data_IF_494356072449
#
_entry.id   IF_494356072449
#
_cell.length_a   1.000
_cell.length_b   1.000
_cell.length_c   1.000
_cell.angle_alpha   90.00
_cell.angle_beta   90.00
_cell.angle_gamma   90.00
#
_symmetry.space_group_name_H-M   'P 1'
#
loop_
_entity.id
_entity.type
_entity.pdbx_description
1 polymer ?
#
# COMPACT_ATOMS: atom_id res chain seq x y z
N UNK A 1 -0.45 -18.95 19.74
CA UNK A 1 0.85 -19.60 19.07
C UNK A 1 0.95 -20.98 19.61
N UNK A 2 0.32 -21.64 19.44
CA UNK A 2 0.40 -23.10 20.24
C UNK A 2 0.71 -24.26 18.74
N UNK A 3 0.62 -23.61 17.60
CA UNK A 3 0.73 -24.60 16.09
C UNK A 3 2.13 -24.96 15.96
N UNK A 4 3.43 -24.17 16.50
CA UNK A 4 4.42 -24.54 15.94
C UNK A 4 5.07 -26.13 16.33
N UNK A 5 4.30 -27.09 16.86
CA UNK A 5 5.19 -28.56 16.93
C UNK A 5 4.97 -29.42 15.73
N UNK A 6 4.41 -28.79 14.80
CA UNK A 6 3.42 -29.65 13.78
C UNK A 6 4.52 -29.39 12.56
N UNK A 7 5.26 -28.53 12.60
CA UNK A 7 5.72 -27.89 11.33
C UNK A 7 7.67 -28.46 11.38
N UNK A 8 8.20 -28.84 12.25
CA UNK A 8 9.57 -29.24 11.67
C UNK A 8 9.42 -30.83 10.92
N UNK A 9 8.37 -31.29 10.37
CA UNK A 9 8.65 -32.77 10.90
C UNK A 9 8.36 -32.62 8.91
N UNK A 10 8.04 -31.56 8.25
CA UNK A 10 7.51 -31.48 6.93
C UNK A 10 9.40 -31.72 6.05
N UNK A 11 10.24 -31.09 6.77
CA UNK A 11 11.41 -31.51 6.01
C UNK A 11 11.65 -32.70 6.31
N UNK A 12 12.20 -33.35 7.54
CA UNK A 12 12.48 -34.54 8.00
C UNK A 12 11.67 -36.05 7.36
N UNK A 13 10.24 -35.40 6.93
CA UNK A 13 9.54 -36.47 5.87
C UNK A 13 9.67 -36.53 4.33
N UNK A 14 10.38 -35.20 3.95
CA UNK A 14 10.81 -35.16 2.85
C UNK A 14 12.17 -35.98 2.08
N UNK A 15 13.09 -35.56 3.30
CA UNK A 15 14.01 -36.63 3.65
C UNK A 15 14.00 -38.29 3.27
N UNK A 16 12.79 -38.44 4.06
CA UNK A 16 12.57 -39.93 4.52
C UNK A 16 11.79 -40.23 3.56
N UNK A 17 11.57 -39.70 2.41
CA UNK A 17 9.92 -39.89 1.13
C UNK A 17 9.11 -40.40 1.66
N UNK A 18 8.60 -40.19 2.75
CA UNK A 18 7.38 -41.05 3.20
C UNK A 18 6.00 -40.34 3.02
N UNK A 19 5.42 -40.18 1.90
CA UNK A 19 4.55 -39.23 1.24
C UNK A 19 3.27 -39.88 1.91
N UNK A 20 2.64 -41.14 2.55
CA UNK A 20 1.76 -40.70 3.40
C UNK A 20 1.56 -40.05 4.84
N UNK A 21 2.86 -40.10 5.47
CA UNK A 21 2.93 -38.82 6.46
C UNK A 21 3.38 -37.57 5.92
N UNK A 22 3.43 -36.94 4.77
CA UNK A 22 3.51 -36.31 3.99
C UNK A 22 1.99 -35.48 3.53
N UNK A 23 1.23 -36.52 2.85
CA UNK A 23 -0.06 -36.25 2.97
C UNK A 23 -0.92 -36.14 3.94
N UNK A 24 -0.18 -36.84 4.96
CA UNK A 24 -1.07 -36.82 6.26
C UNK A 24 -1.00 -35.44 7.20
N UNK A 25 0.09 -34.87 6.96
CA UNK A 25 0.59 -33.60 7.43
C UNK A 25 -0.06 -32.69 6.53
N UNK A 26 0.27 -32.81 5.40
CA UNK A 26 -0.01 -31.07 4.31
C UNK A 26 -1.32 -31.18 4.54
N UNK A 27 -2.88 -32.22 4.78
CA UNK A 27 -4.22 -32.58 5.16
C UNK A 27 -4.46 -32.01 6.34
N UNK A 28 -3.89 -31.86 7.43
CA UNK A 28 -4.01 -31.35 8.78
C UNK A 28 -3.08 -30.01 9.03
N UNK A 29 -2.59 -29.14 7.74
CA UNK A 29 -2.38 -27.81 8.47
C UNK A 29 -3.20 -27.26 7.64
N UNK A 30 -3.48 -25.62 7.98
CA UNK A 30 -3.58 -24.73 7.20
C UNK A 30 -3.04 -24.84 6.17
N UNK A 31 -3.67 -24.23 4.98
CA UNK A 31 -3.24 -23.75 3.14
C UNK A 31 -1.93 -22.56 3.74
N UNK A 32 -2.22 -21.94 4.20
CA UNK A 32 -1.40 -20.88 4.04
C UNK A 32 -0.48 -20.83 5.09
N UNK A 33 -0.32 -21.56 5.96
CA UNK A 33 0.58 -21.83 6.75
C UNK A 33 1.76 -22.98 5.92
N UNK A 34 0.80 -24.06 5.51
CA UNK A 34 1.68 -24.13 4.66
C UNK A 34 2.37 -24.01 3.14
N UNK A 35 1.56 -23.05 2.87
CA UNK A 35 2.31 -21.77 1.81
C UNK A 35 3.83 -21.33 2.52
N UNK A 36 3.21 -20.72 3.90
CA UNK A 36 4.61 -20.04 4.35
C UNK A 36 5.92 -20.93 4.29
N UNK A 37 5.22 -21.94 5.09
CA UNK A 37 6.65 -23.50 4.75
C UNK A 37 7.45 -23.44 4.22
N UNK A 38 6.64 -23.79 2.86
CA UNK A 38 6.56 -24.05 1.08
C UNK A 38 8.03 -22.40 1.11
N UNK A 39 7.42 -21.55 1.34
CA UNK A 39 8.40 -20.52 0.99
C UNK A 39 9.93 -20.17 1.93
N UNK A 40 9.77 -20.95 2.96
CA UNK A 40 10.84 -20.59 4.18
C UNK A 40 12.23 -21.86 3.75
N UNK A 41 11.31 -23.03 3.31
CA UNK A 41 12.26 -24.19 2.98
C UNK A 41 11.97 -25.04 2.44
N UNK A 42 11.50 -24.94 0.85
CA UNK A 42 11.68 -25.52 -0.35
C UNK A 42 11.55 -25.10 -1.41
N UNK A 43 12.85 -25.40 -2.16
CA UNK A 43 12.82 -25.16 -3.79
C UNK A 43 11.83 -25.80 -4.36
N UNK A 44 11.70 -24.98 -5.46
CA UNK A 44 11.13 -25.56 -6.58
C UNK A 44 10.64 -26.91 -6.75
N UNK A 45 11.48 -27.65 -7.20
CA UNK A 45 11.38 -29.17 -7.52
C UNK A 45 10.35 -30.07 -6.19
N UNK A 46 10.92 -29.19 -4.82
CA UNK A 46 10.19 -30.14 -3.65
C UNK A 46 8.91 -29.65 -3.70
N UNK A 47 8.60 -28.27 -3.86
CA UNK A 47 6.73 -27.42 -4.15
C UNK A 47 6.00 -28.27 -4.76
N UNK A 48 6.68 -28.32 -5.73
CA UNK A 48 5.96 -29.25 -7.09
C UNK A 48 5.37 -31.33 -6.52
N UNK A 49 6.34 -31.18 -5.70
CA UNK A 49 6.40 -33.01 -5.72
C UNK A 49 5.31 -32.65 -4.10
N UNK A 50 5.55 -31.45 -3.57
CA UNK A 50 4.47 -31.35 -2.30
C UNK A 50 2.77 -31.12 -2.87
N UNK A 51 2.84 -30.39 -3.56
CA UNK A 51 1.36 -29.61 -4.62
C UNK A 51 0.93 -30.89 -4.74
N UNK A 52 1.73 -31.86 -6.03
CA UNK A 52 1.05 -33.08 -6.08
C UNK A 52 -0.04 -33.82 -5.39
N UNK A 53 0.38 -33.56 -3.82
CA UNK A 53 0.69 -34.61 -2.98
C UNK A 53 -0.77 -34.60 -2.35
N UNK A 54 -1.40 -33.16 -2.32
CA UNK A 54 -2.55 -32.60 -2.08
C UNK A 54 -3.84 -32.64 -3.35
N UNK A 55 -4.88 -32.99 -2.60
CA UNK A 55 -6.23 -32.70 -3.32
C UNK A 55 -6.29 -30.89 -3.88
N UNK A 56 -6.78 -31.09 -4.93
CA UNK A 56 -7.09 -29.98 -5.80
C UNK A 56 -7.74 -28.57 -5.28
N UNK A 57 -8.26 -28.61 -4.83
CA UNK A 57 -8.88 -27.63 -3.64
C UNK A 57 -7.78 -26.57 -3.15
N UNK A 58 -7.21 -27.87 -2.26
CA UNK A 58 -5.80 -27.21 -0.93
C UNK A 58 -5.06 -27.08 -1.58
N UNK A 59 -4.68 -27.72 -3.29
CA UNK A 59 -3.80 -27.49 -4.27
C UNK A 59 -3.39 -25.51 -4.56
N UNK A 60 -4.57 -25.44 -4.91
CA UNK A 60 -4.99 -24.11 -5.63
C UNK A 60 -5.05 -23.14 -4.41
N UNK A 61 -5.23 -23.45 -3.38
CA UNK A 61 -5.44 -22.38 -1.88
C UNK A 61 -3.60 -22.11 -1.64
N UNK A 62 -2.85 -23.27 -1.39
CA UNK A 62 -1.84 -23.24 -0.62
C UNK A 62 -0.91 -22.61 -2.08
N UNK A 63 -1.11 -22.90 -3.17
CA UNK A 63 -0.46 -21.65 -4.41
C UNK A 63 -0.78 -20.26 -4.27
N UNK A 64 -2.07 -19.89 -3.96
CA UNK A 64 -2.46 -18.39 -3.80
C UNK A 64 -2.00 -17.99 -2.74
N UNK A 65 -1.42 -18.59 -1.87
CA UNK A 65 -0.56 -18.36 -0.65
C UNK A 65 0.91 -18.13 -1.13
N UNK A 66 1.14 -18.45 -1.96
CA UNK A 66 2.81 -18.35 -1.68
C UNK A 66 3.18 -17.21 -2.57
N UNK A 67 4.52 -16.16 -1.99
CA UNK A 67 5.06 -15.43 -2.44
C UNK A 67 4.58 -15.49 -3.67
N UNK A 68 4.82 -14.19 -4.62
CA UNK A 68 5.07 -14.00 -6.37
C UNK A 68 6.18 -14.36 -6.71
N UNK A 69 7.15 -14.45 -5.99
CA UNK A 69 8.18 -14.70 -6.72
C UNK A 69 8.57 -16.00 -6.77
N UNK A 70 8.17 -16.88 -5.74
CA UNK A 70 7.79 -18.56 -6.30
C UNK A 70 6.69 -19.11 -6.75
N UNK A 71 6.00 -17.99 -6.68
CA UNK A 71 4.81 -18.63 -7.56
C UNK A 71 5.02 -18.70 -9.24
N UNK A 72 5.95 -17.61 -9.55
CA UNK A 72 6.17 -17.60 -10.95
C UNK A 72 7.37 -18.39 -11.24
N UNK A 73 8.44 -18.83 -10.47
CA UNK A 73 8.93 -19.85 -10.44
C UNK A 73 8.79 -21.26 -10.58
N UNK A 74 7.70 -21.68 -9.70
CA UNK A 74 6.78 -22.77 -9.33
C UNK A 74 5.83 -23.12 -11.16
N UNK A 75 4.85 -22.03 -11.54
CA UNK A 75 4.91 -21.77 -12.23
C UNK A 75 5.15 -21.94 -13.61
N UNK A 76 6.41 -21.57 -13.72
CA UNK A 76 7.28 -21.98 -14.78
C UNK A 76 7.61 -23.19 -15.38
N UNK A 77 7.72 -23.94 -13.92
CA UNK A 77 8.28 -25.62 -14.32
C UNK A 77 7.20 -26.61 -14.50
N UNK A 78 5.96 -26.01 -13.84
CA UNK A 78 4.59 -26.58 -14.53
C UNK A 78 4.39 -27.26 -15.76
N UNK A 79 4.01 -28.67 -15.70
CA UNK A 79 3.71 -29.02 -17.08
C UNK A 79 2.48 -28.28 -17.15
N UNK A 80 1.99 -27.43 -18.60
CA UNK A 80 0.75 -27.08 -19.16
C UNK A 80 -0.04 -27.29 -18.47
N UNK A 81 -0.15 -28.93 -18.75
CA UNK A 81 -1.97 -28.95 -18.21
C UNK A 81 -2.53 -29.35 -17.10
N UNK A 82 -0.88 -29.41 -16.54
CA UNK A 82 -1.27 -29.39 -14.72
C UNK A 82 -1.72 -27.18 -14.48
N UNK A 83 -0.74 -27.09 -14.63
CA UNK A 83 -1.23 -25.16 -14.77
C UNK A 83 -2.50 -24.95 -15.36
N UNK A 84 -2.85 -25.60 -15.79
CA UNK A 84 -4.28 -25.00 -16.78
C UNK A 84 -5.39 -25.96 -15.60
N UNK A 85 -5.19 -26.60 -14.83
CA UNK A 85 -6.05 -27.64 -14.10
C UNK A 85 -5.91 -26.61 -12.50
N UNK A 86 -4.67 -26.28 -12.03
CA UNK A 86 -4.37 -25.56 -11.19
C UNK A 86 -5.55 -24.22 -10.94
N UNK A 87 -5.43 -23.25 -12.00
CA UNK A 87 -5.92 -22.24 -12.80
C UNK A 87 -7.62 -22.51 -12.86
N UNK A 88 -7.94 -23.71 -13.17
CA UNK A 88 -9.73 -23.97 -12.87
C UNK A 88 -10.05 -24.08 -11.67
N UNK A 89 -9.07 -24.24 -10.45
CA UNK A 89 -9.88 -24.64 -9.08
C UNK A 89 -9.38 -23.08 -7.88
N UNK A 90 -8.68 -22.48 -9.02
CA UNK A 90 -8.46 -21.12 -8.11
C UNK A 90 -9.55 -20.15 -8.13
N UNK A 91 -9.39 -19.45 -7.13
CA UNK A 91 -10.34 -18.08 -7.49
C UNK A 91 -10.25 -17.28 -8.33
N UNK A 92 -11.17 -16.31 -8.83
CA UNK A 92 -10.58 -15.92 -10.02
C UNK A 92 -9.43 -15.00 -10.10
N UNK A 93 -9.78 -14.10 -8.88
CA UNK A 93 -9.07 -12.66 -8.67
C UNK A 93 -7.37 -13.40 -8.68
N UNK A 94 -6.95 -14.21 -7.69
CA UNK A 94 -5.68 -14.72 -7.56
C UNK A 94 -5.24 -15.54 -8.80
N UNK A 95 -6.11 -16.20 -9.72
CA UNK A 95 -5.97 -16.46 -10.32
C UNK A 95 -5.16 -15.14 -11.77
N UNK A 96 -5.97 -14.62 -12.16
CA UNK A 96 -5.62 -12.83 -12.50
C UNK A 96 -4.58 -12.48 -11.65
N UNK A 97 -3.99 -12.43 -10.70
CA UNK A 97 -2.64 -12.18 -10.32
C UNK A 97 -1.50 -12.68 -10.71
N UNK A 98 -1.67 -14.20 -10.71
CA UNK A 98 -0.79 -15.00 -11.10
C UNK A 98 -0.17 -15.42 -12.49
N UNK A 99 -1.40 -15.23 -13.36
CA UNK A 99 -1.93 -14.90 -14.88
C UNK A 99 -0.46 -13.47 -15.04
N UNK A 100 -0.69 -12.74 -14.53
CA UNK A 100 -0.20 -11.49 -14.49
C UNK A 100 1.37 -11.47 -14.62
N UNK A 101 1.80 -12.45 -13.31
CA UNK A 101 3.40 -12.63 -13.70
C UNK A 101 3.87 -13.86 -14.36
N UNK A 102 2.67 -14.83 -15.39
CA UNK A 102 3.47 -15.44 -16.36
C UNK A 102 4.36 -14.64 -17.47
N UNK A 103 5.31 -15.45 -18.06
CA UNK A 103 5.87 -14.65 -19.70
C UNK A 103 4.64 -15.27 -20.29
N UNK A 104 4.57 -14.28 -21.15
CA UNK A 104 3.96 -14.04 -22.87
C UNK A 104 3.60 -15.14 -23.10
N UNK A 105 4.73 -16.37 -23.44
CA UNK A 105 4.67 -17.70 -23.90
C UNK A 105 3.53 -18.73 -22.80
N UNK A 106 3.54 -18.68 -21.92
CA UNK A 106 3.35 -19.34 -20.52
C UNK A 106 1.51 -19.31 -20.49
N UNK A 107 1.43 -17.53 -20.90
CA UNK A 107 0.28 -16.73 -21.23
C UNK A 107 -0.47 -17.62 -21.89
N UNK A 108 -0.03 -17.51 -23.34
CA UNK A 108 -0.85 -17.88 -24.90
C UNK A 108 -1.03 -19.73 -24.76
N UNK A 109 -0.01 -20.08 -23.86
CA UNK A 109 0.18 -21.53 -23.67
C UNK A 109 -0.76 -22.05 -22.75
N UNK A 110 -1.21 -21.85 -22.03
CA UNK A 110 -2.65 -21.66 -20.63
C UNK A 110 -3.89 -21.20 -21.71
N UNK A 111 -3.87 -20.21 -22.23
CA UNK A 111 -5.42 -19.69 -22.91
C UNK A 111 -5.70 -20.83 -23.55
N UNK A 112 -4.44 -21.45 -24.36
CA UNK A 112 -5.01 -22.54 -25.37
C UNK A 112 -6.07 -23.66 -24.82
N UNK A 113 -6.26 -24.08 -23.39
CA UNK A 113 -5.94 -25.29 -22.33
C UNK A 113 -7.22 -24.68 -21.91
N UNK A 114 -7.48 -23.45 -21.38
CA UNK A 114 -8.99 -22.90 -20.66
C UNK A 114 -10.44 -23.10 -21.86
N UNK A 115 -10.98 -23.36 -21.16
CA UNK A 115 -12.26 -23.15 -21.58
C UNK A 115 -12.89 -22.00 -21.37
N UNK A 116 -13.83 -21.85 -22.88
CA UNK A 116 -14.09 -20.39 -23.30
C UNK A 116 -14.57 -19.77 -22.18
N UNK A 117 -15.30 -19.97 -20.94
CA UNK A 117 -15.81 -18.85 -19.87
C UNK A 117 -14.58 -18.73 -19.49
N UNK A 118 -13.73 -19.08 -18.95
CA UNK A 118 -12.43 -19.40 -17.95
C UNK A 118 -11.81 -18.41 -18.74
N UNK A 119 -11.54 -18.48 -20.12
CA UNK A 119 -10.76 -17.71 -20.72
C UNK A 119 -11.24 -16.23 -20.80
N UNK A 120 -12.87 -16.21 -20.83
CA UNK A 120 -13.38 -14.94 -21.10
C UNK A 120 -12.96 -14.38 -19.69
N UNK A 121 -13.35 -14.73 -18.82
CA UNK A 121 -13.26 -14.52 -17.44
C UNK A 121 -11.71 -14.09 -16.79
N UNK A 122 -10.71 -14.42 -17.22
CA UNK A 122 -9.83 -14.16 -16.60
C UNK A 122 -8.98 -13.33 -17.35
N UNK A 123 -9.47 -13.08 -18.72
CA UNK A 123 -9.24 -11.90 -19.35
C UNK A 123 -9.88 -10.87 -19.15
N UNK A 124 -10.83 -10.75 -18.58
CA UNK A 124 -11.67 -9.22 -18.37
C UNK A 124 -10.95 -9.17 -16.64
N UNK A 125 -10.64 -9.79 -15.62
CA UNK A 125 -10.02 -9.31 -14.64
C UNK A 125 -8.66 -8.98 -14.82
N UNK A 126 -7.43 -9.87 -15.65
CA UNK A 126 -6.44 -9.66 -15.83
C UNK A 126 -5.88 -8.04 -17.40
N UNK A 127 -7.34 -7.75 -17.60
CA UNK A 127 -7.57 -6.01 -18.11
C UNK A 127 -7.74 -5.50 -17.35
N UNK A 128 -7.51 -5.54 -16.26
CA UNK A 128 -7.70 -3.95 -15.52
C UNK A 128 -6.29 -3.58 -14.62
N UNK A 129 -6.16 -2.27 -15.05
CA UNK A 129 -4.76 -1.60 -13.96
C UNK A 129 -4.74 -2.12 -12.50
N UNK A 130 -3.73 -2.40 -12.56
CA UNK A 130 -2.65 -2.49 -10.94
C UNK A 130 -3.09 -1.52 -10.57
N UNK A 131 -3.43 -1.52 -8.89
CA UNK A 131 -3.87 -0.81 -7.90
C UNK A 131 -5.49 -0.03 -7.92
N UNK A 132 -6.08 -0.74 -9.53
CA UNK A 132 -7.32 -0.37 -9.23
C UNK A 132 -8.39 -1.67 -8.25
N UNK A 133 -9.77 -1.39 -7.85
CA UNK A 133 -10.80 -2.20 -8.01
C UNK A 133 -10.44 -3.49 -8.39
N UNK A 134 -10.90 -3.54 -10.07
CA UNK A 134 -10.56 -4.26 -10.70
C UNK A 134 -9.70 -5.29 -11.15
N UNK A 135 -8.51 -5.11 -10.54
CA UNK A 135 -7.78 -5.91 -10.15
C UNK A 135 -7.72 -6.49 -9.32
N UNK A 136 -8.37 -6.53 -7.96
CA UNK A 136 -8.73 -7.12 -6.56
C UNK A 136 -9.67 -6.92 -6.56
N UNK A 137 -10.56 -7.79 -7.67
CA UNK A 137 -12.26 -7.81 -7.32
C UNK A 137 -11.80 -9.41 -7.70
N UNK A 138 -12.47 -10.36 -7.44
CA UNK A 138 -13.50 -11.59 -7.68
C UNK A 138 -14.61 -11.46 -8.46
N UNK A 139 -14.24 -12.35 -9.22
CA UNK A 139 -15.69 -12.33 -10.10
C UNK A 139 -16.98 -13.64 -9.48
N UNK A 140 -16.40 -14.36 -8.76
CA UNK A 140 -16.78 -15.38 -8.15
C UNK A 140 -17.84 -15.22 -6.37
N UNK A 141 -18.76 -14.27 -6.96
CA UNK A 141 -20.07 -13.99 -6.27
C UNK A 141 -21.29 -14.39 -6.47
N UNK A 142 -21.52 -14.85 -5.31
CA UNK A 142 -22.77 -15.20 -5.18
C UNK A 142 -24.35 -14.54 -5.83
N UNK A 143 -25.24 -15.31 -6.71
CA UNK A 143 -26.63 -14.56 -6.91
C UNK A 143 -27.59 -14.95 -7.23
N UNK A 144 -28.76 -14.19 -6.92
CA UNK A 144 -29.90 -14.65 -6.71
C UNK A 144 -30.85 -13.90 -8.01
N UNK A 145 -31.58 -14.10 -8.99
CA UNK A 145 -32.65 -13.33 -9.73
C UNK A 145 -33.69 -13.17 -8.91
N UNK A 146 -34.16 -11.44 -9.50
CA UNK A 146 -35.32 -11.05 -9.10
C UNK A 146 -36.58 -11.90 -9.68
N UNK A 147 -37.64 -11.73 -8.03
CA UNK A 147 -38.95 -12.13 -8.36
C UNK A 147 -38.39 -13.61 -7.92
N UNK A 148 -37.79 -14.09 -6.72
CA UNK A 148 -37.19 -15.35 -6.85
C UNK A 148 -38.07 -15.19 -5.07
N UNK A 149 -38.94 -16.52 -4.23
CA UNK A 149 -38.40 -16.33 -3.52
C UNK A 149 -37.31 -17.07 -2.45
N UNK A 150 -37.72 -16.99 -1.08
CA UNK A 150 -36.35 -17.79 -0.31
C UNK A 150 -36.30 -18.96 -0.30
N UNK A 151 -37.06 -19.66 -0.59
CA UNK A 151 -36.62 -21.41 -0.66
C UNK A 151 -35.83 -21.80 -1.81
N UNK A 152 -36.21 -20.79 -3.60
CA UNK A 152 -35.67 -20.97 -4.59
C UNK A 152 -34.20 -20.67 -3.82
N UNK A 153 -33.96 -19.34 -3.82
CA UNK A 153 -32.85 -18.58 -3.18
C UNK A 153 -32.07 -19.49 -2.61
N UNK A 154 -32.20 -20.43 -1.47
CA UNK A 154 -31.55 -21.18 -0.68
C UNK A 154 -31.04 -22.41 -1.41
N UNK A 155 -32.22 -23.21 -2.31
CA UNK A 155 -31.68 -23.85 -2.97
C UNK A 155 -30.77 -23.56 -4.14
N UNK A 156 -30.40 -22.42 -4.65
CA UNK A 156 -29.63 -21.91 -5.26
C UNK A 156 -28.11 -21.73 -4.88
N UNK A 157 -28.29 -21.02 -3.96
CA UNK A 157 -27.08 -20.78 -2.93
C UNK A 157 -26.26 -22.39 -2.62
N UNK A 158 -27.01 -23.44 -2.27
CA UNK A 158 -26.51 -24.15 -2.19
C UNK A 158 -25.79 -25.30 -3.36
N UNK A 159 -26.14 -24.36 -4.33
CA UNK A 159 -25.86 -25.52 -5.38
C UNK A 159 -24.67 -24.76 -5.54
N UNK A 160 -24.45 -23.50 -5.83
CA UNK A 160 -23.26 -22.55 -6.15
C UNK A 160 -22.41 -22.80 -5.23
N UNK A 161 -22.79 -22.58 -3.80
CA UNK A 161 -21.76 -22.16 -2.63
C UNK A 161 -20.18 -22.69 -3.36
N UNK A 162 -19.78 -24.36 -3.46
CA UNK A 162 -18.84 -24.91 -3.81
C UNK A 162 -17.87 -23.91 -4.90
N UNK A 163 -18.71 -22.97 -5.68
CA UNK A 163 -17.80 -22.41 -6.44
C UNK A 163 -17.96 -20.94 -6.39
N UNK A 164 -17.99 -20.28 -5.31
CA UNK A 164 -18.30 -18.50 -4.84
C UNK A 164 -17.44 -18.53 -3.89
N UNK A 165 -16.48 -17.56 -3.79
CA UNK A 165 -15.76 -16.43 -3.03
C UNK A 165 -16.27 -16.57 -1.93
N UNK A 166 -17.80 -16.09 -1.69
CA UNK A 166 -18.51 -15.52 0.06
C UNK A 166 -20.33 -16.37 -0.64
N UNK A 167 -20.73 -17.06 0.20
CA UNK A 167 -22.49 -17.17 0.43
C UNK A 167 -22.93 -16.04 1.25
N UNK A 168 -22.29 -15.44 2.07
CA UNK A 168 -22.72 -14.67 3.10
C UNK A 168 -23.47 -13.36 2.77
N UNK A 169 -22.96 -12.93 1.37
CA UNK A 169 -24.01 -11.99 0.74
C UNK A 169 -24.60 -12.65 -0.49
N UNK A 170 -25.67 -12.34 -0.65
CA UNK A 170 -26.29 -13.01 -2.24
C UNK A 170 -26.59 -11.47 -3.21
N UNK A 171 -26.24 -11.20 -4.21
CA UNK A 171 -26.70 -10.09 -5.06
C UNK A 171 -27.91 -10.43 -5.91
N UNK A 172 -28.69 -9.53 -5.74
CA UNK A 172 -29.88 -9.72 -7.23
C UNK A 172 -29.89 -9.15 -7.92
N UNK A 173 -29.95 -9.96 -8.77
CA UNK A 173 -29.74 -9.51 -10.33
C UNK A 173 -30.93 -9.38 -11.56
N UNK A 174 -30.86 -8.80 -12.19
CA UNK A 174 -32.16 -8.81 -13.00
C UNK A 174 -31.62 -9.68 -14.55
N UNK A 175 -32.55 -9.95 -15.38
CA UNK A 175 -31.97 -10.46 -16.85
C UNK A 175 -31.34 -10.07 -17.74
N UNK A 176 -30.92 -8.84 -17.18
CA UNK A 176 -29.22 -8.07 -17.71
C UNK A 176 -28.37 -7.71 -17.06
N UNK A 177 -28.01 -8.85 -15.97
CA UNK A 177 -27.10 -8.28 -15.08
C UNK A 177 -26.99 -7.28 -14.60
N UNK A 178 -28.87 -6.56 -14.11
CA UNK A 178 -27.62 -5.53 -13.64
C UNK A 178 -28.07 -5.52 -12.12
N UNK A 179 -27.38 -5.18 -11.00
CA UNK A 179 -27.44 -4.74 -10.16
C UNK A 179 -29.13 -4.34 -9.46
N UNK A 180 -29.83 -5.19 -8.46
CA UNK A 180 -30.96 -4.51 -7.78
C UNK A 180 -30.76 -4.01 -6.48
N UNK A 181 -30.64 -5.67 -5.86
CA UNK A 181 -30.40 -4.96 -4.43
C UNK A 181 -28.89 -6.67 -3.95
N UNK A 182 -28.97 -6.36 -2.11
CA UNK A 182 -28.31 -7.38 -1.42
C UNK A 182 -28.84 -7.59 -0.61
N UNK A 183 -29.01 -9.23 -0.18
CA UNK A 183 -29.28 -10.00 0.85
C UNK A 183 -28.71 -11.01 1.56
N UNK A 184 -28.65 -11.23 2.84
CA UNK A 184 -27.03 -11.96 3.93
C UNK A 184 -28.09 -13.16 3.57
N UNK A 185 -26.99 -13.95 3.84
CA UNK A 185 -27.39 -15.45 4.31
C UNK A 185 -28.56 -15.58 5.13
N UNK A 186 -27.91 -14.78 6.83
CA UNK A 186 -28.54 -14.64 7.71
C UNK A 186 -29.87 -14.24 7.69
N UNK A 187 -29.92 -13.16 6.56
CA UNK A 187 -31.80 -12.99 6.76
C UNK A 187 -31.87 -13.84 5.80
N UNK A 188 -31.80 -14.59 4.81
CA UNK A 188 -32.22 -15.64 3.83
C UNK A 188 -32.55 -17.18 5.13
N UNK A 189 -32.26 -17.41 6.00
CA UNK A 189 -32.31 -18.27 6.60
C UNK A 189 -33.21 -18.17 7.87
N UNK A 190 -33.95 -16.29 8.17
CA UNK A 190 -34.33 -16.33 9.21
C UNK A 190 -35.88 -15.83 8.37
N UNK A 191 -35.73 -15.61 7.04
CA UNK A 191 -37.54 -15.54 6.69
C UNK A 191 -38.01 -16.61 6.38
N UNK A 192 -39.48 -16.63 6.25
CA UNK A 192 -40.42 -17.68 5.95
C UNK A 192 -40.07 -18.03 4.30
N UNK A 193 -39.65 -19.06 3.84
CA UNK A 193 -39.65 -19.91 2.54
C UNK A 193 -40.12 -19.32 1.36
N UNK A 194 -41.68 -18.67 1.79
CA UNK A 194 -42.31 -18.33 0.84
C UNK A 194 -42.26 -16.82 0.73
N UNK A 195 -41.41 -16.00 1.32
CA UNK A 195 -41.34 -14.50 1.13
C UNK A 195 -40.27 -14.28 0.24
N UNK A 196 -40.40 -13.42 -0.58
CA UNK A 196 -40.33 -12.73 -2.18
C UNK A 196 -38.69 -11.55 -1.13
N UNK A 197 -37.70 -12.73 -2.66
CA UNK A 197 -36.17 -11.47 -2.33
C UNK A 197 -36.73 -10.19 -2.47
N UNK A 198 -37.52 -9.70 -3.20
CA UNK A 198 -37.60 -8.57 -3.51
C UNK A 198 -37.73 -7.73 -2.29
N UNK A 199 -38.66 -8.30 -1.50
CA UNK A 199 -39.35 -7.83 -0.31
C UNK A 199 -38.15 -7.51 0.76
N UNK A 200 -37.21 -8.14 0.74
CA UNK A 200 -36.15 -8.77 1.65
C UNK A 200 -35.02 -7.76 1.66
N UNK A 201 -34.27 -7.54 0.49
CA UNK A 201 -33.60 -7.04 -0.08
C UNK A 201 -33.01 -5.79 0.15
N UNK A 202 -32.08 -5.43 0.31
CA UNK A 202 -31.81 -3.70 0.46
C UNK A 202 -31.37 -3.90 -1.17
N UNK A 203 -31.95 -2.42 -1.25
CA UNK A 203 -31.73 -1.76 -2.43
C UNK A 203 -30.92 -0.56 -2.52
N UNK A 204 -30.84 -0.23 -1.22
CA UNK A 204 -29.63 1.00 -1.92
C UNK A 204 -28.32 0.77 -1.48
N UNK A 205 -27.84 -0.15 -2.55
CA UNK A 205 -26.53 -1.30 -1.97
C UNK A 205 -25.18 -0.01 -2.21
N UNK A 206 -24.53 -0.10 -1.55
CA UNK A 206 -22.97 0.77 -1.53
C UNK A 206 -22.46 -0.04 -2.50
N UNK A 207 -21.98 0.76 -3.71
CA UNK A 207 -21.16 -0.37 -4.75
C UNK A 207 -20.26 0.76 -4.71
N UNK A 208 -18.90 -0.12 -5.53
CA UNK A 208 -17.52 0.62 -6.60
C UNK A 208 -17.79 0.31 -7.33
N UNK A 209 -16.69 1.44 -8.31
CA UNK A 209 -16.63 1.28 -9.79
C UNK A 209 -15.34 0.25 -9.48
N UNK A 210 -15.05 -0.60 -11.11
CA UNK A 210 -13.69 -0.97 -11.14
C UNK A 210 -12.43 -0.50 -11.76
N UNK A 211 -12.69 0.91 -12.07
CA UNK A 211 -11.42 1.53 -12.50
C UNK A 211 -11.27 2.74 -11.38
N UNK A 212 -12.16 2.72 -10.06
CA UNK A 212 -11.70 3.46 -8.66
C UNK A 212 -10.36 2.72 -7.93
N UNK A 213 -9.62 3.59 -7.58
CA UNK A 213 -8.77 3.41 -6.58
C UNK A 213 -8.90 1.97 -5.57
N UNK A 214 -8.17 1.20 -5.43
CA UNK A 214 -8.26 -0.19 -4.50
C UNK A 214 -8.15 0.37 -3.37
N UNK A 215 -7.68 1.16 -2.68
CA UNK A 215 -7.83 1.79 -1.59
C UNK A 215 -9.04 2.40 -0.52
N UNK A 216 -9.90 2.69 -2.02
CA UNK A 216 -11.26 3.42 -1.56
C UNK A 216 -11.84 1.95 -1.33
N UNK A 217 -12.20 0.73 -2.17
CA UNK A 217 -13.08 -0.40 -1.78
C UNK A 217 -12.67 -0.13 -0.07
N UNK A 218 -11.49 -0.55 0.25
CA UNK A 218 -10.47 -1.12 1.64
C UNK A 218 -11.18 0.25 2.38
N UNK A 219 -11.19 1.44 2.19
CA UNK A 219 -12.04 2.19 3.00
C UNK A 219 -13.24 2.52 3.15
N UNK A 220 -14.27 2.04 2.27
CA UNK A 220 -15.64 1.84 2.48
C UNK A 220 -16.20 0.80 2.85
N UNK A 221 -15.02 -0.44 2.72
CA UNK A 221 -15.32 -2.13 3.47
C UNK A 221 -15.26 -1.51 5.09
N UNK A 222 -13.82 -0.68 5.43
CA UNK A 222 -13.79 -0.28 6.62
C UNK A 222 -14.72 0.63 7.63
N UNK A 223 -15.30 1.71 6.76
CA UNK A 223 -16.30 2.23 7.29
C UNK A 223 -17.72 1.91 7.47
N UNK A 224 -18.52 1.15 6.87
CA UNK A 224 -19.49 0.20 6.68
C UNK A 224 -19.67 -1.09 7.31
N UNK A 225 -18.27 -1.52 8.46
CA UNK A 225 -18.15 -2.73 8.90
C UNK A 225 -18.46 -4.02 7.48
N UNK A 226 -18.47 -3.55 6.20
CA UNK A 226 -19.33 -4.90 5.02
C UNK A 226 -17.71 -5.71 4.98
N UNK A 227 -18.34 -7.13 4.89
CA UNK A 227 -17.73 -8.67 4.42
C UNK A 227 -17.06 -8.63 3.04
N UNK A 228 -17.63 -8.06 2.05
CA UNK A 228 -17.73 -7.76 0.72
C UNK A 228 -18.64 -6.40 -0.02
N UNK A 229 -17.93 -5.58 -1.02
CA UNK A 229 -18.67 -4.78 -1.68
C UNK A 229 -18.85 -5.12 -2.88
N UNK A 230 -19.14 -4.85 -3.73
CA UNK A 230 -20.26 -5.04 -5.23
C UNK A 230 -19.44 -4.36 -5.64
N UNK A 231 -18.72 -4.47 -7.09
CA UNK A 231 -18.11 -3.79 -8.12
C UNK A 231 -19.02 -3.82 -9.33
N UNK A 232 -19.35 -2.32 -9.84
CA UNK A 232 -20.20 -2.57 -10.89
C UNK A 232 -19.83 -1.24 -11.79
N UNK A 233 -20.33 -1.44 -13.02
CA UNK A 233 -19.96 -0.65 -13.93
C UNK A 233 -20.84 0.43 -14.49
N UNK A 234 -20.32 1.70 -15.12
CA UNK A 234 -21.42 2.34 -15.25
C UNK A 234 -22.95 2.37 -15.21
N UNK A 235 -22.76 1.35 -16.25
CA UNK A 235 -24.22 0.76 -16.78
C UNK A 235 -25.36 0.16 -15.72
N UNK A 236 -24.36 0.02 -14.23
CA UNK A 236 -24.99 -1.05 -12.91
C UNK A 236 -24.82 -2.07 -13.28
N UNK A 237 -23.89 -3.02 -14.26
CA UNK A 237 -23.78 -4.16 -14.20
C UNK A 237 -22.55 -4.82 -12.93
N UNK A 238 -23.38 -5.88 -12.63
CA UNK A 238 -22.39 -6.61 -11.90
C UNK A 238 -21.00 -7.20 -12.25
N UNK A 239 -19.82 -6.84 -11.51
CA UNK A 239 -18.70 -7.48 -12.58
C UNK A 239 -18.08 -8.22 -11.68
N UNK A 240 -18.12 -8.13 -10.56
CA UNK A 240 -17.08 -8.35 -9.47
C UNK A 240 -17.59 -8.13 -7.57
N UNK A 241 -16.60 -8.40 -7.14
CA UNK A 241 -17.03 -8.14 -5.74
C UNK A 241 -15.74 -7.95 -5.08
N UNK A 242 -15.08 -7.03 -3.76
CA UNK A 242 -13.88 -7.18 -2.87
C UNK A 242 -14.53 -7.64 -1.99
N UNK A 243 -13.54 -8.24 -1.12
CA UNK A 243 -13.97 -9.09 0.15
C UNK A 243 -12.90 -8.07 1.26
N UNK A 244 -13.17 -8.50 2.59
CA UNK A 244 -12.87 -8.00 3.60
C UNK A 244 -11.86 -7.94 3.36
N UNK A 245 -10.98 -9.40 3.40
CA UNK A 245 -9.51 -10.03 3.64
C UNK A 245 -8.44 -9.73 2.27
N UNK A 246 -9.36 -9.57 1.35
CA UNK A 246 -8.30 -8.48 -0.14
C UNK A 246 -8.18 -7.01 0.48
N UNK A 247 -9.22 -6.78 0.73
CA UNK A 247 -8.65 -5.16 1.34
C UNK A 247 -8.23 -4.73 2.24
N UNK A 248 -8.13 -5.83 3.04
CA UNK A 248 -6.68 -5.59 4.28
C UNK A 248 -5.49 -6.01 3.60
N UNK A 249 -5.17 -6.63 2.81
CA UNK A 249 -3.99 -6.98 1.83
C UNK A 249 -3.82 -5.73 1.47
N UNK A 250 -5.04 -5.33 0.91
CA UNK A 250 -4.82 -3.66 -0.25
C UNK A 250 -4.17 -2.46 1.11
N UNK A 251 -4.66 -2.44 2.20
CA UNK A 251 -4.45 -1.63 3.68
C UNK A 251 -2.82 -1.84 3.93
N UNK A 252 -2.29 -3.15 3.62
CA UNK A 252 -0.96 -3.49 3.84
C UNK A 252 -0.01 -3.29 2.68
N UNK A 253 -0.34 -2.70 1.83
CA UNK A 253 0.47 -2.83 0.84
C UNK A 253 0.64 -1.14 0.65
N UNK A 254 -0.70 -0.57 0.66
CA UNK A 254 -0.49 1.17 0.98
C UNK A 254 -0.20 1.59 1.86
N UNK A 255 -0.29 1.17 2.82
CA UNK A 255 0.88 1.39 4.28
C UNK A 255 2.22 1.16 3.77
N UNK A 256 2.76 0.04 3.35
CA UNK A 256 4.06 -0.08 3.33
C UNK A 256 4.17 0.59 1.91
N UNK A 257 3.57 0.76 0.86
CA UNK A 257 4.10 1.77 -0.19
C UNK A 257 4.60 3.12 -0.15
N UNK A 258 3.41 4.02 0.89
CA UNK A 258 3.17 5.14 2.04
C UNK A 258 5.20 5.37 2.40
N UNK A 259 5.41 4.07 3.02
CA UNK A 259 6.41 4.34 4.07
C UNK A 259 7.52 4.00 3.13
N UNK A 260 7.63 3.29 1.95
CA UNK A 260 9.03 3.64 1.19
C UNK A 260 8.91 4.97 0.72
N UNK A 261 7.54 5.52 0.13
CA UNK A 261 7.47 6.70 -0.38
C UNK A 261 8.48 7.92 0.78
N UNK A 262 8.11 7.96 1.71
CA UNK A 262 8.10 8.59 2.41
C UNK A 262 9.67 8.56 2.91
N UNK A 263 10.52 7.29 2.78
CA UNK A 263 11.75 7.31 3.56
C UNK A 263 12.75 7.47 1.75
N UNK A 264 11.90 7.68 0.72
CA UNK A 264 12.47 8.19 -0.62
C UNK A 264 12.79 6.86 -0.83
N UNK A 265 12.89 5.44 -0.99
CA UNK A 265 13.07 4.29 -1.44
C UNK A 265 11.90 4.42 -2.46
N UNK A 266 12.02 4.16 -3.88
CA UNK A 266 11.12 4.12 -4.56
C UNK A 266 10.48 2.09 -4.41
N UNK A 267 9.70 1.76 -4.72
CA UNK A 267 8.49 1.37 -4.49
C UNK A 267 9.51 -0.38 -4.70
N UNK A 268 9.05 -1.52 -3.81
CA UNK A 268 9.52 -2.41 -3.78
C UNK A 268 8.68 -3.57 -4.13
N UNK A 269 8.43 -4.06 -5.25
CA UNK A 269 7.34 -5.14 -5.67
C UNK A 269 8.21 -6.80 -4.78
N UNK A 270 8.91 -6.36 -3.73
CA UNK A 270 9.53 -7.91 -2.95
C UNK A 270 10.30 -7.32 -1.96
N UNK A 271 10.06 -8.44 -1.20
CA UNK A 271 10.77 -8.63 0.40
C UNK A 271 12.24 -7.86 0.01
N UNK A 272 12.51 -7.41 1.22
CA UNK A 272 14.02 -7.09 1.42
C UNK A 272 15.24 -7.83 1.64
N UNK A 273 14.82 -8.82 1.51
CA UNK A 273 15.57 -10.35 2.28
C UNK A 273 15.71 -10.94 0.63
N UNK A 274 14.68 -10.92 -0.13
CA UNK A 274 15.11 -11.18 -1.84
C UNK A 274 15.55 -10.09 -2.82
N UNK A 275 15.30 -9.00 -1.96
CA UNK A 275 15.98 -8.17 -3.51
C UNK A 275 17.36 -7.92 -2.94
N UNK A 276 17.97 -8.32 -4.19
CA UNK A 276 19.69 -8.43 -4.34
C UNK A 276 19.96 -6.44 -3.70
N UNK A 277 21.53 -6.65 -3.89
CA UNK A 277 22.22 -4.88 -3.68
C UNK A 277 22.21 -4.81 -4.70
N UNK A 278 22.24 -4.66 -5.86
CA UNK A 278 22.16 -4.10 -7.51
C UNK A 278 20.44 -3.67 -7.41
N UNK A 279 19.72 -4.02 -7.10
CA UNK A 279 18.08 -3.82 -7.13
C UNK A 279 17.74 -2.59 -6.17
N UNK A 280 18.60 -2.87 -5.26
CA UNK A 280 18.30 -2.11 -3.99
C UNK A 280 18.85 -0.55 -4.18
N UNK A 281 20.01 -1.04 -4.43
CA UNK A 281 21.38 0.15 -5.24
C UNK A 281 20.48 1.13 -6.32
N UNK A 282 19.89 0.23 -7.54
CA UNK A 282 19.09 1.16 -8.43
C UNK A 282 17.70 1.66 -8.06
N UNK A 283 16.69 1.20 -6.82
CA UNK A 283 15.66 2.18 -6.85
C UNK A 283 16.22 3.16 -5.64
N UNK A 284 17.53 3.16 -5.10
CA UNK A 284 18.15 4.89 -4.41
C UNK A 284 18.55 5.63 -4.93
N UNK A 285 19.88 4.82 -5.71
CA UNK A 285 20.99 5.94 -6.03
C UNK A 285 20.09 6.96 -7.39
N UNK A 286 19.23 6.83 -8.02
CA UNK A 286 18.77 7.89 -8.85
C UNK A 286 18.32 8.81 -8.09
N UNK A 287 17.74 8.73 -6.66
CA UNK A 287 16.83 9.67 -6.31
C UNK A 287 17.80 10.37 -5.22
N UNK A 288 18.91 9.82 -4.64
CA UNK A 288 19.91 10.28 -3.82
C UNK A 288 20.87 11.45 -4.74
N UNK A 289 21.21 10.87 -6.08
CA UNK A 289 22.00 11.63 -7.03
C UNK A 289 21.00 12.96 -7.16
N UNK A 290 19.74 12.92 -6.99
CA UNK A 290 18.62 14.23 -7.63
C UNK A 290 19.00 15.02 -5.97
N UNK A 291 19.13 14.32 -5.00
CA UNK A 291 18.72 15.32 -3.73
C UNK A 291 20.32 15.98 -3.52
N UNK A 292 21.70 15.40 -3.66
CA UNK A 292 22.73 15.82 -3.78
C UNK A 292 23.06 17.06 -4.74
N UNK A 293 22.31 16.98 -6.28
CA UNK A 293 22.04 18.28 -7.04
C UNK A 293 21.08 19.41 -6.74
N UNK A 294 20.70 18.95 -5.62
CA UNK A 294 19.43 20.29 -4.83
C UNK A 294 20.01 20.97 -3.87
N UNK A 295 21.20 19.98 -2.83
CA UNK A 295 21.87 20.39 -2.19
C UNK A 295 22.88 21.53 -2.38
N UNK A 296 23.38 21.42 -4.00
CA UNK A 296 24.55 22.57 -4.46
C UNK A 296 24.28 24.06 -4.20
N UNK A 297 22.68 24.11 -4.01
CA UNK A 297 22.18 25.29 -3.77
C UNK A 297 22.56 26.03 -2.53
N UNK A 298 22.83 25.06 -1.29
CA UNK A 298 23.15 25.14 -0.25
C UNK A 298 24.78 25.93 -0.25
N UNK A 299 25.56 24.95 -0.63
CA UNK A 299 26.90 25.24 -1.28
C UNK A 299 27.21 27.04 -1.63
N UNK A 300 25.97 26.73 -2.84
CA UNK A 300 26.36 28.12 -3.62
C UNK A 300 25.98 29.55 -3.04
N UNK A 301 25.03 29.11 -1.61
CA UNK A 301 24.59 30.39 -0.62
C UNK A 301 25.80 30.57 0.09
N UNK A 302 26.12 29.58 0.84
CA UNK A 302 27.79 29.41 2.07
C UNK A 302 28.77 30.53 1.10
N UNK A 303 29.03 30.19 -0.20
CA UNK A 303 30.14 30.65 -0.97
C UNK A 303 29.39 32.26 -1.45
N UNK A 304 28.21 32.91 -1.20
CA UNK A 304 27.86 34.49 -1.71
C UNK A 304 28.10 34.77 0.14
N UNK A 305 28.38 34.28 0.88
CA UNK A 305 28.45 34.99 2.20
C UNK A 305 29.19 34.71 2.91
N UNK A 306 30.51 34.16 2.11
CA UNK A 306 31.74 34.23 2.89
C UNK A 306 32.68 35.16 2.81
N UNK A 307 32.48 36.62 2.68
CA UNK A 307 32.77 37.75 3.28
C UNK A 307 32.06 38.07 5.22
N UNK A 308 30.84 37.54 4.94
CA UNK A 308 30.00 37.74 6.25
C UNK A 308 31.02 36.19 7.49
N UNK A 309 31.28 35.24 6.78
CA UNK A 309 31.68 34.22 7.62
C UNK A 309 33.05 34.21 7.90
N UNK A 310 33.63 35.00 7.09
CA UNK A 310 35.75 35.63 7.32
C UNK A 310 35.27 36.68 8.63
N UNK A 311 34.64 37.56 8.48
CA UNK A 311 34.24 38.40 9.59
C UNK A 311 33.47 37.57 11.31
N UNK A 312 32.88 36.60 10.88
CA UNK A 312 32.30 35.77 12.00
C UNK A 312 32.76 34.53 11.65
N UNK A 313 33.61 33.99 11.99
CA UNK A 313 33.87 32.38 11.90
C UNK A 313 33.18 31.68 13.15
N UNK A 314 32.50 32.19 14.08
CA UNK A 314 31.69 31.69 14.62
C UNK A 314 30.45 31.21 14.60
N UNK A 315 29.92 31.49 13.31
CA UNK A 315 29.17 31.11 12.67
C UNK A 315 28.72 30.02 12.42
N UNK A 316 29.76 28.95 11.66
CA UNK A 316 30.15 28.18 11.12
C UNK A 316 29.77 27.39 12.10
N UNK A 317 29.55 27.26 13.18
CA UNK A 317 29.45 26.36 14.67
C UNK A 317 28.20 25.75 14.75
N UNK A 318 27.36 27.38 14.65
CA UNK A 318 26.06 26.88 14.78
C UNK A 318 25.25 26.22 13.27
N UNK A 319 25.82 26.76 12.63
CA UNK A 319 25.27 26.36 10.85
C UNK A 319 25.16 24.72 10.60
N UNK A 320 25.69 23.80 11.35
CA UNK A 320 24.92 22.37 11.62
C UNK A 320 23.72 22.08 12.14
N UNK A 321 23.68 22.86 13.49
CA UNK A 321 23.01 22.67 13.99
C UNK A 321 21.50 23.55 13.56
N UNK A 322 21.53 24.74 13.16
CA UNK A 322 20.50 25.50 12.58
C UNK A 322 20.13 24.94 11.84
N UNK A 323 20.33 24.29 10.64
CA UNK A 323 19.92 23.82 9.21
C UNK A 323 19.53 22.08 9.77
N UNK A 324 19.86 21.42 10.55
CA UNK A 324 19.45 20.11 11.20
C UNK A 324 17.79 20.41 11.30
N UNK A 325 17.91 21.33 12.74
CA UNK A 325 16.70 21.56 12.68
C UNK A 325 15.61 22.50 12.25
N UNK A 326 15.51 22.77 10.78
CA UNK A 326 14.26 22.93 9.94
C UNK A 326 14.19 21.92 9.59
N UNK A 327 15.25 21.13 8.98
CA UNK A 327 14.90 20.04 8.41
C UNK A 327 14.10 18.93 9.03
N UNK A 328 14.87 18.46 10.35
CA UNK A 328 13.99 17.96 11.18
C UNK A 328 12.29 18.28 11.72
N UNK A 329 12.10 19.45 11.86
CA UNK A 329 10.92 20.58 11.77
C UNK A 329 9.96 20.10 11.02
N UNK A 330 10.58 19.98 9.72
CA UNK A 330 9.72 19.88 8.08
C UNK A 330 9.43 18.72 8.02
N UNK A 331 10.25 17.66 8.38
CA UNK A 331 10.24 16.26 8.18
C UNK A 331 9.09 15.61 8.82
N UNK A 332 9.25 16.24 10.29
CA UNK A 332 7.91 15.66 11.49
C UNK A 332 6.79 16.42 10.94
N UNK A 333 6.48 17.36 10.13
CA UNK A 333 5.51 18.29 9.71
C UNK A 333 4.95 17.47 8.23
N UNK A 334 5.90 16.88 7.68
CA UNK A 334 5.51 16.53 6.45
C UNK A 334 4.77 14.63 6.75
N UNK A 335 5.82 14.06 7.85
CA UNK A 335 5.19 12.88 8.04
C UNK A 335 3.90 12.98 8.80
N UNK A 336 3.64 13.48 9.47
CA UNK A 336 1.80 13.80 9.82
C UNK A 336 0.88 14.15 8.37
N UNK A 337 1.53 15.18 7.62
CA UNK A 337 0.67 15.54 6.50
C UNK A 337 0.17 14.31 5.76
N UNK A 338 1.54 13.62 5.55
CA UNK A 338 1.59 12.97 3.89
C UNK A 338 0.27 11.80 4.50
N UNK A 339 0.51 11.10 6.19
CA UNK A 339 -0.29 10.00 6.44
C UNK A 339 -2.01 10.78 6.69
N UNK A 340 -2.17 11.66 7.27
CA UNK A 340 -3.49 12.76 7.33
C UNK A 340 -3.83 13.02 5.96
N UNK A 341 -3.29 12.76 4.63
CA UNK A 341 -3.79 13.00 3.61
C UNK A 341 -4.09 11.43 2.66
N UNK A 342 -3.21 10.42 3.17
CA UNK A 342 -3.10 9.18 2.57
C UNK A 342 -4.55 8.63 3.75
N UNK A 343 -4.99 8.88 4.97
CA UNK A 343 -5.71 8.39 5.76
C UNK A 343 -7.02 9.21 5.34
N UNK A 344 -7.19 9.97 4.73
CA UNK A 344 -8.53 11.14 4.50
C UNK A 344 -9.09 11.64 5.71
N UNK A 345 -7.84 11.80 6.90
CA UNK A 345 -8.17 12.66 7.84
C UNK A 345 -8.47 14.05 7.47
N UNK A 346 -8.12 14.63 6.58
CA UNK A 346 -7.83 15.95 5.93
C UNK A 346 -9.14 15.80 4.78
N UNK A 347 -10.21 16.60 5.01
CA UNK A 347 -11.28 16.87 4.23
C UNK A 347 -10.74 18.26 3.13
N UNK A 348 -11.74 18.40 2.56
CA UNK A 348 -11.90 19.37 1.41
C UNK A 348 -12.23 20.75 2.40
N UNK A 349 -10.91 21.76 2.78
CA UNK A 349 -11.41 22.56 3.80
C UNK A 349 -10.58 23.26 4.53
N UNK A 350 -10.29 21.75 5.51
CA UNK A 350 -9.56 21.68 6.44
C UNK A 350 -7.81 22.33 6.51
N UNK A 351 -7.67 23.02 5.06
CA UNK A 351 -6.25 22.85 4.63
C UNK A 351 -5.86 24.41 5.27
N UNK A 352 -7.12 25.63 5.29
CA UNK A 352 -6.12 26.83 6.14
C UNK A 352 -6.51 26.48 7.62
N UNK A 353 -7.15 25.75 8.07
CA UNK A 353 -6.60 25.52 9.51
C UNK A 353 -6.06 24.83 10.23
N UNK A 354 -5.85 24.03 9.09
CA UNK A 354 -4.44 23.31 9.37
C UNK A 354 -3.21 24.40 9.61
N UNK A 355 -3.07 24.90 8.32
CA UNK A 355 -2.19 26.04 8.61
C UNK A 355 -1.94 27.06 9.78
N UNK A 356 -2.96 27.72 9.90
CA UNK A 356 -3.31 28.61 11.20
C UNK A 356 -2.30 27.58 12.20
N UNK A 357 -3.19 26.35 12.13
CA UNK A 357 -2.57 25.57 13.57
C UNK A 357 -1.03 25.53 13.77
N UNK A 358 -0.73 25.35 12.46
CA UNK A 358 1.04 25.12 12.05
C UNK A 358 1.54 26.10 12.48
N UNK A 359 1.01 27.31 12.22
CA UNK A 359 1.68 28.67 12.54
C UNK A 359 2.08 28.78 14.09
N UNK A 360 1.08 28.29 15.00
CA UNK A 360 1.15 28.34 16.28
C UNK A 360 2.04 27.47 16.87
N UNK A 361 1.94 26.17 16.24
CA UNK A 361 3.06 24.95 16.77
C UNK A 361 4.32 25.28 16.22
N UNK A 362 5.02 25.88 15.23
CA UNK A 362 6.00 25.88 15.05
C UNK A 362 6.28 27.70 15.33
N UNK A 363 5.70 27.99 15.97
CA UNK A 363 5.77 29.18 16.79
C UNK A 363 6.54 29.06 18.00
N UNK A 364 5.58 28.15 18.47
CA UNK A 364 5.84 27.57 20.02
C UNK A 364 7.14 26.96 20.08
N UNK A 365 7.05 25.87 19.15
CA UNK A 365 9.04 25.06 19.29
C UNK A 365 10.19 26.23 18.31
N UNK A 366 9.76 27.15 17.83
CA UNK A 366 10.80 28.04 17.56
C UNK A 366 11.05 28.76 18.38
N UNK A 367 10.41 29.15 19.09
CA UNK A 367 10.73 30.50 20.35
C UNK A 367 11.35 29.41 21.39
N UNK A 368 10.87 27.75 21.91
CA UNK A 368 11.25 26.96 22.77
C UNK A 368 12.91 26.94 22.05
N UNK A 369 12.76 26.53 20.99
CA UNK A 369 14.52 26.08 20.43
C UNK A 369 15.35 27.18 20.50
N UNK A 370 15.01 28.46 20.27
CA UNK A 370 15.98 29.65 20.12
C UNK A 370 16.09 30.00 21.42
N UNK A 371 15.66 30.27 22.32
CA UNK A 371 15.68 29.76 23.83
C UNK A 371 16.76 28.58 24.15
N UNK A 372 16.53 27.79 23.64
CA UNK A 372 17.57 26.79 24.32
C UNK A 372 19.48 26.95 23.37
N UNK A 373 19.24 26.97 22.12
CA UNK A 373 20.45 27.55 21.02
C UNK A 373 20.88 28.97 21.88
N UNK A 374 20.03 30.04 22.46
CA UNK A 374 20.60 31.22 22.85
C UNK A 374 21.52 30.85 23.72
N UNK A 375 20.94 29.72 24.85
CA UNK A 375 21.69 29.35 25.84
C UNK A 375 23.10 29.15 25.83
N UNK A 376 22.72 27.99 24.68
CA UNK A 376 24.34 27.43 24.16
C UNK A 376 25.03 28.31 23.53
N UNK A 377 24.14 29.33 22.98
CA UNK A 377 25.73 30.69 22.04
C UNK A 377 26.23 31.35 23.22
N UNK A 378 25.28 31.98 24.12
CA UNK A 378 26.14 32.73 25.24
C UNK A 378 27.45 32.36 25.96
N UNK A 379 27.19 30.46 26.17
CA UNK A 379 28.93 30.43 26.72
C UNK A 379 29.30 30.03 25.45
N UNK A 380 30.24 29.86 24.12
CA UNK A 380 30.19 29.42 23.00
C UNK A 380 30.51 30.68 22.27
N UNK A 381 30.07 31.32 21.87
CA UNK A 381 29.94 32.94 20.67
C UNK A 381 28.98 33.58 21.12
N UNK A 382 28.89 34.83 22.22
CA UNK A 382 27.97 35.50 22.87
C UNK A 382 27.93 36.72 22.08
N UNK A 383 28.79 36.76 21.24
CA UNK A 383 28.92 38.19 20.09
C UNK A 383 27.68 37.51 19.06
N UNK A 384 27.16 36.56 18.89
CA UNK A 384 26.21 36.16 17.65
C UNK A 384 25.41 35.32 18.26
N UNK A 385 24.73 35.67 19.62
CA UNK A 385 23.73 34.73 20.43
C UNK A 385 22.05 35.19 19.63
N UNK A 386 22.05 36.64 19.61
CA UNK A 386 20.68 37.30 18.86
C UNK A 386 20.42 36.61 17.06
N UNK A 387 21.82 36.56 16.61
CA UNK A 387 21.70 36.00 15.43
C UNK A 387 21.03 34.70 15.54
N UNK A 388 21.74 33.70 16.15
CA UNK A 388 21.50 32.42 16.15
C UNK A 388 20.04 32.54 16.81
N UNK A 389 19.35 33.03 17.93
CA UNK A 389 18.40 32.79 18.40
C UNK A 389 17.07 32.90 17.30
N UNK A 390 17.55 34.36 16.60
CA UNK A 390 16.61 34.75 15.57
C UNK A 390 16.32 34.02 14.39
N UNK A 391 17.69 33.75 13.92
CA UNK A 391 17.70 32.15 12.78
C UNK A 391 16.77 31.23 13.31
N UNK A 392 17.38 30.59 14.34
CA UNK A 392 16.86 29.13 15.28
C UNK A 392 14.89 29.42 14.78
N UNK A 393 14.27 30.35 15.38
CA UNK A 393 13.23 30.87 15.28
C UNK A 393 12.37 30.89 13.51
N UNK A 394 12.96 31.55 13.06
CA UNK A 394 12.40 31.83 11.44
C UNK A 394 13.33 30.45 10.54
N UNK A 395 14.34 29.61 11.05
CA UNK A 395 14.30 28.27 10.40
C UNK A 395 13.11 27.03 10.61
N UNK A 396 13.18 27.20 11.84
CA UNK A 396 12.10 26.69 12.45
C UNK A 396 10.64 26.58 11.74
N UNK A 397 10.37 27.81 11.94
CA UNK A 397 8.78 28.29 11.40
C UNK A 397 8.77 28.08 9.47
N UNK A 398 10.19 28.10 8.95
CA UNK A 398 9.95 28.08 7.60
C UNK A 398 10.31 26.53 7.25
N UNK A 399 10.92 25.53 8.05
CA UNK A 399 11.13 24.16 7.29
C UNK A 399 9.38 23.41 8.34
N UNK A 400 8.90 24.06 9.00
CA UNK A 400 7.57 23.17 9.28
C UNK A 400 6.61 23.53 8.47
N UNK A 401 6.65 24.70 7.83
CA UNK A 401 5.75 25.47 6.53
C UNK A 401 5.74 24.61 5.20
N UNK A 402 7.29 24.00 5.13
CA UNK A 402 7.74 23.83 3.90
C UNK A 402 7.42 22.60 3.85
N UNK A 403 7.28 21.37 5.26
CA UNK A 403 6.62 20.11 5.32
C UNK A 403 5.27 20.38 5.20
N UNK A 404 4.50 21.24 5.60
CA UNK A 404 2.94 21.14 5.42
C UNK A 404 2.47 21.24 4.09
N UNK A 405 3.24 22.63 3.20
CA UNK A 405 2.75 22.88 2.58
C UNK A 405 3.52 22.06 0.53
N UNK A 406 4.40 21.03 1.10
CA UNK A 406 5.01 20.69 -0.26
C UNK A 406 3.98 19.50 -0.57
N UNK A 407 3.46 18.48 0.63
CA UNK A 407 2.47 17.81 0.00
C UNK A 407 1.22 18.26 -0.83
N UNK A 408 0.94 18.76 -0.41
CA UNK A 408 -0.09 19.61 -0.84
C UNK A 408 -0.13 20.44 -2.60
N UNK A 409 1.18 20.89 -2.29
CA UNK A 409 1.74 21.70 -4.17
C UNK A 409 1.93 20.33 -4.57
N UNK A 410 2.31 19.09 -4.81
CA UNK A 410 2.37 18.01 -5.09
C UNK A 410 0.94 17.55 -5.82
N UNK A 411 0.36 17.52 -4.70
CA UNK A 411 -1.12 17.31 -5.06
C UNK A 411 -1.70 18.05 -6.12
N UNK A 412 -2.19 19.41 -6.04
CA UNK A 412 -2.08 20.11 -6.89
C UNK A 412 -1.65 20.15 -8.31
N UNK A 413 0.03 19.52 -8.73
CA UNK A 413 0.49 19.23 -9.70
C UNK A 413 0.12 17.65 -10.52
N UNK A 414 -0.63 17.23 -9.70
CA UNK A 414 -1.12 16.21 -9.52
C UNK A 414 -0.15 14.44 -9.89
N UNK A 415 0.91 15.42 -8.83
CA UNK A 415 2.22 14.24 -8.16
C UNK A 415 1.72 13.43 -7.21
N UNK A 416 2.35 12.04 -6.36
CA UNK A 416 1.78 11.65 -5.22
C UNK A 416 2.41 13.01 -4.17
N UNK A 417 1.48 12.92 -2.78
CA UNK A 417 1.74 13.68 -2.04
C UNK A 417 2.82 12.79 -1.04
N UNK A 418 3.10 11.25 -0.98
CA UNK A 418 3.91 10.72 -0.97
C UNK A 418 5.51 11.26 -1.01
N UNK A 419 5.65 11.45 -2.46
CA UNK A 419 6.85 12.45 -2.85
C UNK A 419 7.22 13.52 -2.60
N UNK A 420 6.24 14.17 -1.46
CA UNK A 420 7.15 15.22 -0.33
C UNK A 420 7.84 13.98 0.75
N UNK A 421 8.87 13.63 0.36
CA UNK A 421 9.75 12.69 1.56
C UNK A 421 10.85 13.33 2.69
N UNK A 422 11.02 12.43 3.21
CA UNK A 422 11.78 13.57 4.56
C UNK A 422 13.29 13.97 3.80
N UNK A 423 13.92 13.04 2.99
CA UNK A 423 15.00 13.29 2.36
C UNK A 423 14.35 14.72 1.75
N UNK A 424 13.22 15.00 0.78
CA UNK A 424 13.36 16.15 0.00
C UNK A 424 12.79 17.20 0.56
N UNK A 425 12.49 16.96 2.07
CA UNK A 425 11.94 17.95 2.79
C UNK A 425 13.01 19.05 3.08
N UNK A 426 13.94 18.11 3.92
CA UNK A 426 15.17 18.31 4.57
C UNK A 426 16.12 19.41 3.78
N UNK A 427 16.14 18.51 2.52
CA UNK A 427 17.00 19.53 1.38
C UNK A 427 16.59 20.95 0.78
N UNK A 428 15.19 20.99 1.04
CA UNK A 428 14.81 22.56 0.60
C UNK A 428 15.24 22.87 2.07
N UNK A 429 14.44 22.59 3.23
CA UNK A 429 15.32 22.96 4.67
C UNK A 429 16.53 23.87 4.77
N UNK A 430 17.39 22.90 4.09
CA UNK A 430 18.72 23.18 4.47
C UNK A 430 19.24 24.60 3.65
N UNK A 431 18.97 24.23 1.97
CA UNK A 431 19.47 25.73 0.92
C UNK A 431 17.94 26.77 2.02
N UNK A 432 17.48 26.85 2.08
CA UNK A 432 16.89 28.04 2.76
C UNK A 432 16.86 28.10 3.52
N UNK A 433 17.76 27.24 4.91
CA UNK A 433 18.50 27.59 6.36
C UNK A 433 19.29 28.12 6.57
N UNK A 434 20.66 28.32 4.98
CA UNK A 434 21.43 28.63 5.08
C UNK A 434 21.04 29.91 4.89
N UNK A 435 20.21 29.97 3.69
CA UNK A 435 19.85 31.57 3.19
C UNK A 435 19.46 32.37 4.33
N UNK A 436 18.14 31.85 5.26
CA UNK A 436 17.74 32.90 6.34
C UNK A 436 18.49 32.90 7.63
N UNK A 437 19.73 31.82 7.52
CA UNK A 437 21.01 32.33 8.90
C UNK A 437 21.96 33.60 8.51
N UNK A 438 22.69 33.42 6.96
CA UNK A 438 23.22 34.40 6.91
C UNK A 438 22.64 35.84 6.52
N UNK A 439 21.52 36.19 5.68
CA UNK A 439 20.36 37.28 6.05
C UNK A 439 20.20 37.31 6.74
N UNK A 440 20.37 36.76 8.68
CA UNK A 440 20.11 37.42 9.50
C UNK A 440 21.38 38.21 9.97
N UNK A 441 22.10 36.89 9.91
CA UNK A 441 23.70 37.06 10.53
C UNK A 441 23.95 38.73 9.55
N UNK A 442 23.74 38.86 8.54
CA UNK A 442 24.42 40.30 7.61
C UNK A 442 23.44 41.48 8.58
N UNK A 443 21.76 41.50 8.28
CA UNK A 443 21.50 41.94 8.96
C UNK A 443 21.37 42.48 10.29
N UNK A 444 21.72 41.79 11.28
CA UNK A 444 22.04 41.95 12.76
C UNK A 444 22.76 42.19 13.08
N UNK A 445 24.44 41.93 12.27
CA UNK A 445 25.92 42.34 12.64
C UNK A 445 26.09 43.68 11.53
N UNK A 446 25.33 44.45 10.79
CA UNK A 446 25.43 45.86 10.00
C UNK A 446 26.28 45.35 8.79
N UNK A 447 26.56 43.97 8.09
CA UNK A 447 27.15 43.93 6.95
C UNK A 447 26.80 44.11 6.25
N UNK A 448 27.40 44.83 4.89
CA UNK A 448 27.65 45.06 3.81
C UNK A 448 26.73 43.58 3.21
N UNK A 449 25.91 43.94 2.20
CA UNK A 449 25.66 42.35 1.31
C UNK A 449 26.69 42.36 0.08
N UNK A 450 27.46 41.91 0.14
CA UNK A 450 28.73 41.75 -1.16
C UNK A 450 27.82 41.63 -2.40
#
# INVERSE_FOLDING_TARGET
MQYVEGYENLVELVEADDQEGLKAALNAMPSADVAEYIDEHFEVYNTLTLLDLMEAEQQAEVFGYLRPAHQQEVASHMEISVLAKLFVDMSSDERADVYSLLDVKLQDALMRRLARSEREDLLRLSSYEEGTIGAVMTSDYATIPVGANVELALKKLRQSAPEKESIYQAYVIDGKHKLMGVVSLRQLLTAAPSEMIDDLMTRDVVTVSPDMPQSEAARIISRYDLIAIPAVTEDNLLVGMVTFDDAMDVVEEEDTETMHKSASVGSLDMSLTEAGPITLYKKRINWLVLLVFVNIFSGAAITYYEDTIMAYASLLFFLPLLIASGGNSGSQTATLVIRAIATGDIGRGDGVKLFAKEILVSGLLGLSMSAAVMAVAYFRAPDIMLVVGISMFAIVMIGSLTGLLLPFLLKLVGWDPATASTPLVTTIADAVGVMVYFITATIVLGLAIG
#
